data_IF_561896114756
#
_entry.id   IF_561896114756
#
_cell.length_a   1.000
_cell.length_b   1.000
_cell.length_c   1.000
_cell.angle_alpha   90.00
_cell.angle_beta   90.00
_cell.angle_gamma   90.00
#
_symmetry.space_group_name_H-M   'P 1'
#
loop_
_entity.id
_entity.type
_entity.pdbx_description
1 polymer ?
#
# COMPACT_ATOMS: atom_id res chain seq x y z
N UNK A 1 -22.84 28.66 34.23
CA UNK A 1 -22.06 28.64 33.14
C UNK A 1 -21.03 27.44 32.50
N UNK A 2 -20.87 26.47 33.37
CA UNK A 2 -20.17 25.12 33.06
C UNK A 2 -20.99 24.27 32.00
N UNK A 3 -22.64 24.26 32.34
CA UNK A 3 -23.57 23.71 31.31
C UNK A 3 -23.15 24.06 29.83
N UNK A 4 -23.06 25.58 29.38
CA UNK A 4 -22.84 26.39 28.32
C UNK A 4 -21.50 26.01 27.58
N UNK A 5 -20.45 25.99 28.72
CA UNK A 5 -19.05 25.12 28.22
C UNK A 5 -18.64 23.84 27.69
N UNK A 6 -19.35 22.93 28.41
CA UNK A 6 -19.43 21.79 27.50
C UNK A 6 -20.23 21.51 26.61
N UNK A 7 -21.44 21.97 26.53
CA UNK A 7 -21.94 22.00 25.22
C UNK A 7 -21.53 22.66 23.86
N UNK A 8 -20.50 23.56 24.11
CA UNK A 8 -19.65 24.21 23.17
C UNK A 8 -18.42 23.14 23.13
N UNK A 9 -17.88 22.72 24.12
CA UNK A 9 -16.67 21.66 23.35
C UNK A 9 -17.15 20.49 23.33
N UNK A 10 -18.31 20.30 23.48
CA UNK A 10 -18.93 18.66 22.69
C UNK A 10 -19.51 19.19 21.02
N UNK A 11 -20.24 20.68 20.85
CA UNK A 11 -20.48 21.10 19.42
C UNK A 11 -18.89 21.05 18.38
N UNK A 12 -17.89 21.36 18.87
CA UNK A 12 -16.55 21.81 19.05
C UNK A 12 -15.55 20.64 18.40
N UNK A 13 -15.84 19.64 19.43
CA UNK A 13 -15.24 18.42 19.78
C UNK A 13 -15.72 17.64 18.38
N UNK A 14 -17.21 17.77 18.04
CA UNK A 14 -18.05 17.05 16.99
C UNK A 14 -17.03 17.24 15.20
N UNK A 15 -17.18 18.79 15.29
CA UNK A 15 -16.51 19.15 14.33
C UNK A 15 -14.99 18.44 13.84
N UNK A 16 -14.19 18.78 14.96
CA UNK A 16 -13.00 17.95 15.05
C UNK A 16 -13.29 16.26 13.93
N UNK A 17 -13.89 15.75 14.97
CA UNK A 17 -14.56 14.63 14.52
C UNK A 17 -14.54 13.92 13.71
N UNK A 18 -16.06 14.47 13.06
CA UNK A 18 -16.36 14.62 11.22
C UNK A 18 -14.74 14.58 10.42
N UNK A 19 -14.01 16.30 10.86
CA UNK A 19 -13.23 16.07 9.94
C UNK A 19 -11.75 15.26 9.84
N UNK A 20 -11.77 14.60 11.23
CA UNK A 20 -10.43 13.41 12.05
C UNK A 20 -10.95 11.95 10.57
N UNK A 21 -12.36 11.74 11.18
CA UNK A 21 -12.89 10.38 10.71
C UNK A 21 -13.14 10.51 9.11
N UNK A 22 -13.37 11.67 8.45
CA UNK A 22 -13.54 11.93 6.51
C UNK A 22 -11.53 12.05 6.23
N UNK A 23 -10.78 12.24 7.18
CA UNK A 23 -9.19 12.02 6.54
C UNK A 23 -9.14 10.18 6.91
N UNK A 24 -9.76 9.84 8.19
CA UNK A 24 -9.61 8.54 8.69
C UNK A 24 -10.25 7.10 7.42
N UNK A 25 -10.99 8.23 6.87
CA UNK A 25 -11.86 7.52 5.46
C UNK A 25 -10.97 7.02 4.47
N UNK A 26 -10.38 8.03 3.73
CA UNK A 26 -9.28 8.74 2.74
C UNK A 26 -7.95 7.69 2.89
N UNK A 27 -7.49 7.63 3.79
CA UNK A 27 -6.22 7.96 4.62
C UNK A 27 -5.84 6.07 3.98
N UNK A 28 -4.90 5.89 3.17
CA UNK A 28 -3.97 4.68 2.78
C UNK A 28 -3.64 3.50 3.41
N UNK A 29 -4.14 2.26 2.97
CA UNK A 29 -3.27 1.12 5.01
C UNK A 29 -1.96 1.27 5.12
N UNK A 30 -1.86 1.17 6.07
CA UNK A 30 -1.13 1.81 6.62
C UNK A 30 0.46 1.26 6.26
N UNK A 31 0.50 -0.20 5.73
CA UNK A 31 1.40 -0.51 5.05
C UNK A 31 2.28 0.60 3.82
N UNK A 32 1.20 0.63 3.28
CA UNK A 32 1.23 2.09 2.08
C UNK A 32 1.80 3.29 2.43
N UNK A 33 0.99 3.55 3.58
CA UNK A 33 1.15 4.81 4.15
C UNK A 33 3.06 5.06 4.31
N UNK A 34 3.31 3.98 5.38
CA UNK A 34 4.60 4.12 5.84
C UNK A 34 5.29 3.89 4.69
N UNK A 35 5.41 2.78 3.49
CA UNK A 35 5.70 3.01 2.23
C UNK A 35 6.41 3.77 1.45
N UNK A 36 5.58 4.81 0.91
CA UNK A 36 5.38 5.87 0.51
C UNK A 36 5.30 7.06 1.04
N UNK A 37 5.99 7.22 2.63
CA UNK A 37 5.84 8.31 3.06
C UNK A 37 4.75 9.50 3.17
N UNK A 38 3.26 8.41 3.82
CA UNK A 38 1.97 9.35 3.28
C UNK A 38 1.71 10.89 3.53
N UNK A 39 1.76 11.69 3.69
CA UNK A 39 1.13 12.84 4.56
C UNK A 39 0.35 13.54 3.67
N UNK A 40 -0.44 14.41 4.74
CA UNK A 40 -1.62 15.08 4.25
C UNK A 40 -1.94 16.63 4.89
N UNK A 41 -1.70 17.49 4.43
CA UNK A 41 -1.96 19.05 5.20
C UNK A 41 -0.45 19.05 5.85
N UNK A 42 0.48 18.38 5.79
CA UNK A 42 1.91 18.69 6.50
C UNK A 42 2.07 17.44 7.52
N UNK A 43 0.62 16.65 7.95
CA UNK A 43 0.55 15.59 8.56
C UNK A 43 1.09 14.15 8.27
N UNK A 44 1.35 13.84 8.99
CA UNK A 44 1.92 12.04 8.59
C UNK A 44 0.54 11.15 9.12
N UNK A 45 0.11 10.06 8.80
CA UNK A 45 -0.86 8.68 8.59
C UNK A 45 -1.22 8.49 10.62
N UNK A 46 0.16 8.70 10.83
CA UNK A 46 0.54 8.23 12.37
C UNK A 46 -0.25 9.96 13.40
N UNK A 47 0.31 10.83 12.61
CA UNK A 47 0.00 12.52 13.35
C UNK A 47 -1.93 12.65 13.18
N UNK A 48 -2.17 11.87 12.24
CA UNK A 48 -3.60 12.34 11.83
C UNK A 48 -4.42 10.78 12.91
N UNK A 49 -3.70 9.91 13.42
CA UNK A 49 -4.42 9.07 13.83
C UNK A 49 -4.37 9.30 15.14
N UNK A 50 -3.76 9.33 15.58
CA UNK A 50 -3.53 10.26 17.12
C UNK A 50 -4.28 11.65 17.26
N UNK A 51 -4.75 12.31 16.63
CA UNK A 51 -5.32 13.21 16.49
C UNK A 51 -6.94 12.75 16.66
N UNK A 52 -6.91 12.08 15.82
CA UNK A 52 -8.39 11.49 15.74
C UNK A 52 -8.71 10.94 17.30
N UNK A 53 -7.98 10.23 17.47
CA UNK A 53 -8.16 9.37 19.06
C UNK A 53 -7.97 10.15 20.01
N UNK A 54 -7.31 11.15 20.10
CA UNK A 54 -7.34 12.42 21.05
C UNK A 54 -8.59 13.18 21.29
N UNK A 55 -9.42 13.49 19.89
CA UNK A 55 -10.25 14.36 19.88
C UNK A 55 -11.52 13.10 20.20
N UNK A 56 -11.83 11.79 19.66
CA UNK A 56 -12.38 10.71 20.21
C UNK A 56 -12.69 10.79 21.88
N UNK A 57 -11.36 10.96 22.54
CA UNK A 57 -11.58 10.92 23.59
C UNK A 57 -12.03 12.32 24.38
N UNK A 58 -11.85 13.16 24.08
CA UNK A 58 -12.24 14.65 24.09
C UNK A 58 -13.69 14.45 24.04
N UNK A 59 -14.07 14.24 22.80
CA UNK A 59 -15.89 13.93 22.49
C UNK A 59 -16.59 13.00 23.47
N UNK A 60 -15.83 11.84 23.91
CA UNK A 60 -16.47 11.22 24.51
C UNK A 60 -16.51 11.54 25.83
N UNK A 61 -15.66 12.67 26.63
CA UNK A 61 -15.75 12.62 28.05
C UNK A 61 -16.79 13.91 27.55
N UNK A 62 -16.61 14.85 27.18
CA UNK A 62 -18.04 16.53 26.70
C UNK A 62 -19.23 15.90 26.63
N UNK A 63 -19.31 14.59 25.97
CA UNK A 63 -20.55 13.69 26.11
C UNK A 63 -21.11 12.64 27.20
N UNK A 64 -20.20 12.34 27.91
CA UNK A 64 -20.63 12.10 29.01
C UNK A 64 -20.65 13.19 30.00
N UNK A 65 -19.56 14.50 30.13
CA UNK A 65 -20.38 15.63 30.55
C UNK A 65 -21.23 16.30 30.10
N UNK A 66 -22.11 16.39 29.32
CA UNK A 66 -22.82 17.02 29.29
C UNK A 66 -24.37 15.97 29.20
N UNK A 67 -24.63 14.47 29.07
CA UNK A 67 -25.58 13.42 30.09
C UNK A 67 -25.28 13.92 31.48
N UNK A 68 -24.42 13.84 32.29
CA UNK A 68 -24.45 13.78 33.36
C UNK A 68 -25.01 15.64 33.90
N UNK A 69 -24.44 16.58 33.21
CA UNK A 69 -25.26 17.95 33.58
C UNK A 69 -26.40 18.71 33.30
N UNK A 70 -26.69 17.77 32.53
CA UNK A 70 -28.32 17.44 31.74
C UNK A 70 -29.34 16.45 31.84
N UNK A 71 -29.05 15.88 33.01
CA UNK A 71 -29.80 14.40 33.46
C UNK A 71 -31.09 14.43 33.69
N UNK A 72 -31.57 15.71 34.18
CA UNK A 72 -32.75 16.22 34.72
C UNK A 72 -33.89 16.04 33.02
N UNK A 73 -33.25 16.83 32.28
CA UNK A 73 -33.58 16.94 30.98
C UNK A 73 -33.79 16.00 30.09
N UNK A 74 -32.78 15.07 30.20
CA UNK A 74 -32.57 13.65 29.78
C UNK A 74 -34.27 12.18 30.49
N UNK A 75 -34.24 12.58 31.79
CA UNK A 75 -34.81 12.04 32.76
C UNK A 75 -36.54 12.23 31.85
N UNK A 76 -36.80 14.14 31.71
CA UNK A 76 -37.80 14.41 31.00
C UNK A 76 -38.63 13.81 29.94
N UNK A 77 -37.46 13.17 29.19
CA UNK A 77 -37.75 12.83 27.65
C UNK A 77 -37.89 10.56 27.94
N UNK A 78 -38.10 10.59 29.25
CA UNK A 78 -38.46 9.42 29.92
C UNK A 78 -39.93 9.06 31.15
N UNK A 79 -40.16 10.22 31.18
CA UNK A 79 -41.88 10.54 32.06
C UNK A 79 -42.75 9.94 31.09
N UNK A 80 -43.45 9.91 31.55
CA UNK A 80 -44.96 9.50 31.00
C UNK A 80 -45.92 10.65 31.35
N UNK A 81 -47.28 11.06 30.89
CA UNK A 81 -47.67 12.07 30.87
C UNK A 81 -47.75 12.68 32.51
N UNK A 82 -48.28 11.10 33.40
CA UNK A 82 -48.70 11.57 34.35
C UNK A 82 -47.02 11.99 35.46
N UNK A 83 -45.83 12.24 34.25
CA UNK A 83 -44.50 12.66 35.12
C UNK A 83 -43.55 11.48 35.80
N UNK A 84 -44.45 10.39 35.92
CA UNK A 84 -43.71 8.88 36.41
C UNK A 84 -42.36 8.69 35.25
N UNK A 85 -41.05 8.75 36.00
CA UNK A 85 -40.29 7.94 34.83
C UNK A 85 -40.37 6.37 34.31
N UNK A 86 -40.77 6.43 33.35
CA UNK A 86 -41.18 5.10 32.49
C UNK A 86 -40.25 4.59 31.26
N UNK A 87 -39.22 3.62 31.64
CA UNK A 87 -37.87 3.26 30.74
C UNK A 87 -38.42 3.19 29.61
N UNK A 88 -39.68 2.08 29.48
CA UNK A 88 -39.87 1.27 28.39
C UNK A 88 -41.60 2.46 27.64
N UNK A 89 -40.86 3.70 27.60
CA UNK A 89 -41.88 4.14 26.75
C UNK A 89 -41.73 4.11 25.17
N UNK A 90 -42.96 4.29 24.40
CA UNK A 90 -43.06 4.38 22.86
C UNK A 90 -41.85 5.10 22.50
N UNK A 91 -41.87 5.99 22.46
CA UNK A 91 -40.35 6.80 22.13
C UNK A 91 -38.82 5.94 22.50
N UNK A 92 -38.66 5.55 23.68
CA UNK A 92 -37.63 4.65 24.12
C UNK A 92 -37.34 3.78 23.02
N UNK A 93 -38.69 3.05 22.92
CA UNK A 93 -38.46 1.13 22.06
C UNK A 93 -38.78 1.92 21.01
N UNK A 94 -39.12 3.14 20.07
CA UNK A 94 -39.30 3.01 18.69
C UNK A 94 -37.39 3.65 18.51
N UNK A 95 -37.27 4.65 19.73
CA UNK A 95 -35.46 5.06 18.92
C UNK A 95 -34.56 3.74 19.31
N UNK A 96 -34.92 2.60 20.65
CA UNK A 96 -34.00 1.47 20.55
C UNK A 96 -33.89 1.28 19.56
N UNK A 97 -35.41 0.41 19.16
CA UNK A 97 -35.41 -0.19 17.77
C UNK A 97 -34.64 0.12 16.35
N UNK A 98 -34.82 1.59 15.95
CA UNK A 98 -34.60 1.94 15.11
C UNK A 98 -32.77 1.76 15.02
N UNK A 99 -32.15 2.49 15.85
CA UNK A 99 -30.65 2.28 16.67
C UNK A 99 -29.82 1.06 16.35
N UNK A 100 -30.70 -0.13 16.93
CA UNK A 100 -30.25 -1.78 16.80
C UNK A 100 -30.51 -2.18 14.91
N UNK A 101 -31.65 -1.67 15.30
CA UNK A 101 -31.97 -1.95 13.63
C UNK A 101 -30.89 -1.33 12.21
N UNK A 102 -30.54 -0.10 12.53
CA UNK A 102 -29.51 0.67 11.56
C UNK A 102 -28.10 -0.37 12.08
N UNK A 103 -28.21 -0.27 13.33
CA UNK A 103 -26.45 -1.25 13.21
C UNK A 103 -26.34 -2.46 12.92
N UNK A 104 -27.94 -3.63 13.40
CA UNK A 104 -28.08 -5.13 12.47
C UNK A 104 -27.75 -4.43 10.95
N UNK A 105 -28.52 -3.66 10.53
CA UNK A 105 -28.27 -3.95 9.08
C UNK A 105 -26.82 -2.94 8.55
N UNK A 106 -25.70 -2.69 9.48
CA UNK A 106 -24.76 -2.05 9.04
C UNK A 106 -23.96 -3.35 8.87
N UNK A 107 -23.91 -4.27 10.28
CA UNK A 107 -23.44 -6.23 10.10
C UNK A 107 -23.77 -6.43 9.65
N UNK A 108 -24.98 -6.36 8.59
CA UNK A 108 -25.62 -6.90 7.73
C UNK A 108 -25.19 -6.93 6.05
N UNK A 109 -23.89 -5.39 6.55
CA UNK A 109 -23.71 -4.73 5.40
C UNK A 109 -24.12 -4.05 4.11
N UNK A 110 -25.54 -3.97 4.39
CA UNK A 110 -26.73 -3.68 3.66
C UNK A 110 -26.54 -2.08 3.35
N UNK A 111 -27.44 -1.60 2.62
CA UNK A 111 -26.91 -0.60 2.36
C UNK A 111 -27.58 0.91 3.15
N UNK A 112 -26.84 2.15 3.53
CA UNK A 112 -25.76 2.59 3.40
C UNK A 112 -24.19 1.84 3.66
N UNK A 113 -24.42 1.36 4.94
CA UNK A 113 -23.07 0.31 5.30
C UNK A 113 -22.06 0.09 4.06
N UNK A 114 -22.75 -0.69 3.29
CA UNK A 114 -22.21 -1.61 2.39
C UNK A 114 -21.24 -0.97 0.95
N UNK A 115 -21.79 0.08 1.10
CA UNK A 115 -21.73 1.36 -0.30
C UNK A 115 -20.18 2.13 0.66
N UNK A 116 -20.51 2.73 1.70
CA UNK A 116 -19.33 3.05 2.39
C UNK A 116 -18.08 2.06 2.47
N UNK A 117 -18.26 0.81 3.16
CA UNK A 117 -17.31 0.17 3.50
C UNK A 117 -16.68 -0.13 1.76
N UNK A 118 -17.40 -0.36 0.53
CA UNK A 118 -16.89 -0.69 -0.67
C UNK A 118 -15.94 0.73 -1.40
N UNK A 119 -16.65 1.86 -1.23
CA UNK A 119 -16.21 3.25 -1.25
C UNK A 119 -14.69 3.42 -0.35
N UNK A 120 -14.33 3.11 0.80
CA UNK A 120 -13.38 3.24 1.03
C UNK A 120 -12.42 2.01 0.77
N UNK A 121 -12.78 0.92 0.61
CA UNK A 121 -12.14 -0.68 -0.19
C UNK A 121 -11.39 0.44 -1.38
N UNK A 122 -12.54 0.45 -2.57
CA UNK A 122 -12.23 1.48 -3.68
C UNK A 122 -10.60 2.97 -3.72
N UNK A 123 -10.92 3.50 -2.65
CA UNK A 123 -10.16 4.79 -2.72
C UNK A 123 -8.66 4.07 -2.60
N UNK A 124 -8.65 3.12 -1.36
CA UNK A 124 -7.76 2.24 -0.40
C UNK A 124 -6.51 1.33 -1.56
N UNK A 125 -7.32 1.01 -2.51
CA UNK A 125 -7.16 0.10 -3.60
C UNK A 125 -6.24 1.12 -4.65
N UNK A 126 -6.62 2.00 -5.00
CA UNK A 126 -6.23 3.08 -5.74
C UNK A 126 -4.89 3.88 -5.23
N UNK A 127 -5.26 4.23 -4.01
CA UNK A 127 -3.87 4.30 -3.04
C UNK A 127 -2.70 3.36 -3.11
N UNK A 128 -2.97 1.96 -3.17
CA UNK A 128 -2.07 0.92 -3.18
C UNK A 128 -1.36 1.27 -4.76
N UNK A 129 -1.95 0.97 -5.70
CA UNK A 129 -1.70 1.10 -7.16
C UNK A 129 -1.16 2.93 -7.45
N UNK A 130 -1.17 3.52 -6.83
CA UNK A 130 -0.60 5.04 -6.99
C UNK A 130 1.00 4.76 -6.05
N UNK A 131 0.72 4.42 -4.79
CA UNK A 131 1.85 4.32 -4.07
C UNK A 131 3.01 3.21 -3.94
N UNK A 132 2.28 2.23 -4.31
CA UNK A 132 3.10 0.80 -4.60
C UNK A 132 2.90 0.36 -3.19
N UNK A 133 2.90 -1.24 -3.32
CA UNK A 133 3.17 -2.21 -1.73
C UNK A 133 4.40 -2.56 -1.97
N UNK A 134 4.89 -2.37 -0.39
CA UNK A 134 6.45 -3.04 -0.03
C UNK A 134 5.83 -4.13 -0.13
N UNK A 135 7.18 -4.85 -0.58
CA UNK A 135 7.24 -6.43 -1.05
C UNK A 135 7.20 -7.74 0.26
N UNK A 136 7.12 -7.37 1.37
CA UNK A 136 6.67 -7.93 3.14
C UNK A 136 6.38 -6.67 3.69
N UNK A 137 5.91 -7.28 4.40
CA UNK A 137 5.24 -6.38 6.03
C UNK A 137 6.18 -5.48 6.73
N UNK A 138 5.96 -4.52 7.02
CA UNK A 138 7.43 -3.83 7.17
C UNK A 138 8.18 -3.92 6.73
N UNK A 139 8.47 -3.99 5.91
CA UNK A 139 9.72 -3.77 4.97
C UNK A 139 10.84 -2.21 5.34
N UNK A 140 9.84 -1.17 5.42
CA UNK A 140 10.63 -0.03 5.42
C UNK A 140 11.67 0.39 6.64
N UNK A 141 11.16 -1.05 7.74
CA UNK A 141 11.73 -1.13 9.13
C UNK A 141 12.82 -2.00 9.09
N UNK A 142 12.81 -2.49 7.96
CA UNK A 142 13.99 -3.45 7.48
C UNK A 142 15.48 -3.06 7.83
N UNK A 143 16.65 -3.29 8.34
CA UNK A 143 18.35 -3.43 7.95
C UNK A 143 17.86 -3.46 6.40
N UNK A 144 18.93 -2.32 5.50
CA UNK A 144 19.30 -2.77 4.19
C UNK A 144 20.10 -4.02 3.87
N UNK A 145 21.11 -4.79 4.73
CA UNK A 145 21.48 -6.26 4.94
C UNK A 145 20.25 -7.37 4.82
N UNK A 146 18.99 -7.16 5.45
CA UNK A 146 17.95 -7.94 5.79
C UNK A 146 16.87 -8.18 4.45
N UNK A 147 16.84 -6.95 4.05
CA UNK A 147 15.65 -6.24 3.31
C UNK A 147 16.81 -7.03 1.77
N UNK A 148 17.99 -6.43 1.44
CA UNK A 148 19.13 -7.30 0.08
C UNK A 148 19.08 -9.16 0.65
N UNK A 149 18.99 -9.83 1.73
CA UNK A 149 18.82 -10.88 2.10
C UNK A 149 17.56 -11.37 1.94
N UNK A 150 16.37 -11.32 2.03
CA UNK A 150 15.06 -11.46 1.94
C UNK A 150 14.86 -11.71 -0.12
N UNK A 151 15.01 -10.27 -0.81
CA UNK A 151 14.98 -10.11 -2.03
C UNK A 151 16.04 -11.25 -2.79
N UNK A 152 17.03 -11.79 -1.75
CA UNK A 152 18.49 -12.21 -2.76
C UNK A 152 19.61 -12.00 -3.32
N UNK A 153 19.56 -10.93 -3.15
CA UNK A 153 20.33 -10.00 -3.25
C UNK A 153 21.66 -9.67 -1.99
N UNK A 154 22.98 -9.45 -2.38
CA UNK A 154 24.35 -9.52 -1.20
C UNK A 154 24.59 -7.96 -1.03
N UNK A 155 24.77 -7.63 0.16
CA UNK A 155 24.13 -6.32 0.87
C UNK A 155 25.35 -5.39 0.46
N UNK A 156 26.49 -5.84 -0.11
CA UNK A 156 27.79 -4.80 -0.65
C UNK A 156 27.09 -4.38 -1.87
N UNK A 157 26.70 -5.41 -2.79
CA UNK A 157 26.07 -4.88 -3.99
C UNK A 157 25.19 -4.48 -3.74
N UNK A 158 23.97 -4.11 -3.14
CA UNK A 158 22.70 -3.33 -2.38
C UNK A 158 23.25 -1.91 -2.48
N UNK A 159 24.13 -1.76 -1.54
CA UNK A 159 24.85 -0.76 -0.70
C UNK A 159 25.54 0.02 -2.22
N UNK A 160 26.15 -0.36 -2.98
CA UNK A 160 26.81 -0.19 -4.37
C UNK A 160 25.61 0.90 -4.67
N UNK A 161 24.19 0.29 -4.95
CA UNK A 161 23.55 0.23 -6.26
C UNK A 161 22.84 1.34 -5.94
N UNK A 162 22.63 1.74 -4.29
CA UNK A 162 22.13 3.17 -3.83
C UNK A 162 23.34 3.83 -4.10
N UNK A 163 24.48 4.05 -3.66
CA UNK A 163 25.46 4.58 -4.09
C UNK A 163 25.10 5.11 -5.60
N UNK A 164 25.42 4.60 -6.75
CA UNK A 164 25.25 4.54 -7.79
C UNK A 164 24.24 5.56 -8.26
N UNK A 165 23.04 5.38 -7.75
CA UNK A 165 21.77 5.82 -7.65
C UNK A 165 22.15 7.36 -7.25
N UNK A 166 22.86 7.89 -6.83
CA UNK A 166 22.93 9.15 -5.62
C UNK A 166 22.46 8.70 -4.42
N UNK A 167 21.74 7.75 -3.86
CA UNK A 167 21.18 7.36 -2.76
C UNK A 167 22.43 7.32 -1.20
N UNK A 168 22.67 8.22 -0.68
CA UNK A 168 23.14 7.85 0.89
C UNK A 168 23.09 7.04 1.61
N UNK A 169 23.87 5.83 1.57
CA UNK A 169 23.87 4.80 2.88
C UNK A 169 25.26 4.66 3.12
N UNK A 170 25.19 4.54 4.82
CA UNK A 170 26.78 4.63 5.06
C UNK A 170 26.86 3.38 5.47
N UNK A 171 26.24 2.50 5.74
CA UNK A 171 26.75 0.94 5.69
C UNK A 171 25.01 0.28 5.95
N UNK A 172 25.06 -1.32 5.51
CA UNK A 172 23.68 -1.75 5.46
C UNK A 172 22.96 -2.30 6.97
N UNK A 173 23.70 -1.61 8.11
CA UNK A 173 22.30 -1.81 9.09
C UNK A 173 21.33 -0.76 9.13
N UNK A 174 21.58 0.06 8.64
CA UNK A 174 20.30 1.54 8.45
C UNK A 174 19.01 1.36 7.77
N UNK A 175 18.37 1.31 8.21
CA UNK A 175 16.97 0.61 8.03
C UNK A 175 16.48 1.14 6.43
N UNK A 176 15.56 0.64 5.74
CA UNK A 176 15.27 1.25 4.55
C UNK A 176 14.44 2.98 4.67
N UNK A 177 13.62 2.97 6.12
CA UNK A 177 13.31 4.01 6.36
C UNK A 177 14.03 5.01 6.75
N UNK A 178 15.20 4.65 7.16
CA UNK A 178 16.48 5.72 7.84
C UNK A 178 17.10 6.36 6.69
N UNK A 179 17.43 5.45 5.47
CA UNK A 179 17.81 5.48 4.01
C UNK A 179 17.19 6.65 3.46
N UNK A 180 16.07 6.58 3.52
CA UNK A 180 14.96 6.71 2.51
C UNK A 180 14.86 8.33 3.82
N UNK A 181 14.80 8.55 5.15
CA UNK A 181 15.28 9.95 5.46
C UNK A 181 16.15 10.66 5.32
N UNK A 182 17.50 9.97 5.38
CA UNK A 182 18.51 10.83 4.86
C UNK A 182 19.02 11.43 3.95
N UNK A 183 18.11 10.82 2.31
CA UNK A 183 17.74 11.18 1.34
C UNK A 183 16.83 12.14 1.23
N UNK A 184 15.55 12.27 1.66
CA UNK A 184 14.16 13.11 1.10
C UNK A 184 13.82 12.34 0.03
N UNK A 185 13.68 11.02 0.28
CA UNK A 185 13.18 10.28 -0.60
C UNK A 185 12.09 9.27 0.30
N UNK A 186 10.80 8.37 -0.39
CA UNK A 186 9.51 7.46 0.36
C UNK A 186 10.73 6.31 0.36
N UNK A 187 10.55 5.25 1.57
CA UNK A 187 11.08 3.67 1.50
C UNK A 187 11.03 3.26 0.35
N UNK A 188 9.72 3.26 -0.69
CA UNK A 188 9.34 2.82 -1.64
C UNK A 188 10.45 3.43 -3.27
N UNK A 189 10.73 4.34 -2.79
CA UNK A 189 11.93 4.76 -3.68
C UNK A 189 13.35 4.59 -3.66
N UNK A 190 13.66 3.94 -2.43
CA UNK A 190 14.77 3.31 -1.91
C UNK A 190 14.71 1.85 -2.80
N UNK A 191 13.45 1.24 -2.65
CA UNK A 191 13.47 -0.07 -3.43
C UNK A 191 13.36 -0.18 -4.65
N UNK A 192 12.82 0.84 -5.37
CA UNK A 192 12.52 0.67 -6.98
C UNK A 192 14.03 1.03 -7.18
N UNK A 193 15.09 1.61 -6.85
CA UNK A 193 16.06 2.22 -7.02
C UNK A 193 17.29 0.63 -7.01
N UNK A 194 17.17 -0.36 -6.18
CA UNK A 194 17.30 -1.43 -6.35
C UNK A 194 16.61 -2.14 -7.39
N UNK A 195 15.49 -2.92 -7.47
CA UNK A 195 14.65 -3.29 -8.40
C UNK A 195 14.86 -3.42 -9.68
N UNK A 196 15.15 -1.74 -10.35
CA UNK A 196 15.80 -1.82 -11.77
C UNK A 196 16.89 -2.45 -11.96
N UNK A 197 17.78 -3.22 -11.09
CA UNK A 197 18.95 -3.84 -11.39
C UNK A 197 18.50 -5.70 -11.22
N UNK A 198 17.71 -5.93 -10.75
CA UNK A 198 16.85 -7.14 -10.17
C UNK A 198 16.44 -7.51 -11.37
N UNK A 199 15.96 -7.72 -12.93
CA UNK A 199 15.57 -8.12 -14.27
C UNK A 199 17.13 -8.25 -14.97
N UNK A 200 17.83 -9.58 -15.61
CA UNK A 200 17.80 -10.67 -14.40
C UNK A 200 18.61 -11.72 -14.77
N UNK A 201 19.24 -11.32 -13.59
CA UNK A 201 20.26 -12.99 -13.03
C UNK A 201 19.48 -14.08 -13.00
N UNK A 202 19.15 -14.61 -14.34
CA UNK A 202 18.13 -15.99 -14.18
C UNK A 202 18.68 -17.02 -13.52
N UNK A 203 18.17 -17.05 -12.32
CA UNK A 203 18.11 -18.11 -11.22
C UNK A 203 16.16 -17.95 -11.32
N UNK A 204 15.46 -19.10 -11.76
CA UNK A 204 14.58 -19.44 -11.69
C UNK A 204 14.19 -19.85 -10.17
N UNK A 205 13.09 -18.99 -9.09
CA UNK A 205 12.75 -19.42 -8.53
C UNK A 205 12.16 -20.60 -8.29
N UNK A 206 12.75 -21.41 -8.02
CA UNK A 206 11.85 -22.76 -8.29
C UNK A 206 11.41 -23.12 -6.81
N UNK A 207 9.66 -23.13 -6.37
CA UNK A 207 9.50 -23.25 -5.26
C UNK A 207 8.57 -21.69 -4.82
N UNK A 208 8.54 -21.94 -3.71
CA UNK A 208 7.51 -20.17 -2.58
C UNK A 208 9.01 -19.84 -2.39
N UNK A 209 8.50 -18.62 -2.09
CA UNK A 209 9.63 -17.79 -1.03
C UNK A 209 9.48 -18.14 -0.10
N UNK A 210 10.49 -18.17 1.31
CA UNK A 210 10.25 -18.38 2.31
C UNK A 210 9.46 -17.37 3.38
N UNK A 211 9.55 -16.45 2.83
CA UNK A 211 8.05 -15.62 3.64
C UNK A 211 7.02 -15.25 2.90
N UNK A 212 5.46 -15.16 3.02
CA UNK A 212 4.68 -15.42 1.95
C UNK A 212 4.31 -14.16 1.80
N UNK A 213 4.30 -13.74 -0.43
CA UNK A 213 4.01 -12.45 -0.65
C UNK A 213 2.87 -12.37 0.17
N UNK A 214 2.56 -10.60 -0.13
CA UNK A 214 2.14 -9.79 0.02
C UNK A 214 0.63 -10.23 -1.00
N UNK A 215 -0.62 -10.24 -0.70
CA UNK A 215 -2.06 -10.21 -1.41
C UNK A 215 -2.01 -11.87 -2.11
N UNK A 216 -1.24 -12.58 -2.20
CA UNK A 216 -0.76 -14.38 -2.25
C UNK A 216 -2.31 -14.76 -1.94
N UNK A 217 -2.84 -14.39 -0.07
CA UNK A 217 -3.82 -15.03 -0.07
C UNK A 217 -5.62 -15.03 -0.74
N UNK A 218 -5.12 -13.61 -1.31
CA UNK A 218 -6.63 -13.83 -2.47
C UNK A 218 -6.05 -14.45 -4.11
N UNK A 219 -5.26 -14.80 -4.22
CA UNK A 219 -5.11 -15.80 -5.37
C UNK A 219 -5.40 -17.31 -5.58
N UNK A 220 -5.63 -18.05 -6.37
CA UNK A 220 -6.04 -18.90 -6.34
C UNK A 220 -5.42 -20.06 -6.27
N UNK A 221 -4.98 -21.28 -5.87
CA UNK A 221 -4.17 -22.59 -5.95
C UNK A 221 -3.23 -22.75 -7.16
N UNK A 222 -4.13 -22.46 -8.11
CA UNK A 222 -3.75 -22.12 -9.74
C UNK A 222 -2.93 -21.68 -10.25
N UNK A 223 -3.12 -20.07 -9.98
CA UNK A 223 -2.27 -19.59 -10.27
C UNK A 223 -1.19 -18.73 -9.56
N UNK A 224 -0.94 -19.13 -8.30
CA UNK A 224 0.38 -19.54 -7.61
C UNK A 224 0.92 -20.80 -8.20
N UNK A 225 0.53 -21.89 -8.44
CA UNK A 225 1.37 -22.96 -8.90
C UNK A 225 1.63 -23.17 -10.23
N UNK A 226 1.04 -22.29 -11.32
CA UNK A 226 1.59 -21.35 -12.67
C UNK A 226 3.02 -20.64 -12.11
N UNK A 227 2.99 -19.73 -11.11
CA UNK A 227 3.78 -18.77 -11.38
C UNK A 227 4.80 -18.95 -10.59
N UNK A 228 5.12 -20.10 -9.71
CA UNK A 228 6.07 -20.46 -9.04
C UNK A 228 6.92 -22.52 -9.12
N UNK A 229 6.17 -22.40 -10.37
CA UNK A 229 6.66 -23.43 -11.51
C UNK A 229 6.37 -24.77 -10.20
N UNK A 230 5.14 -24.92 -9.47
CA UNK A 230 4.72 -26.37 -8.92
C UNK A 230 3.77 -27.10 -9.72
N UNK A 231 4.02 -28.66 -9.46
CA UNK A 231 2.95 -29.47 -10.27
C UNK A 231 1.91 -28.96 -9.25
N UNK A 232 0.47 -29.32 -9.61
CA UNK A 232 -0.50 -28.46 -9.20
C UNK A 232 -1.09 -30.33 -8.54
N UNK A 233 -0.85 -31.58 -9.07
CA UNK A 233 -0.83 -32.81 -9.04
C UNK A 233 -0.37 -33.16 -7.55
N UNK A 234 1.13 -33.23 -6.91
CA UNK A 234 1.61 -33.23 -6.11
C UNK A 234 0.96 -31.91 -4.99
N UNK A 235 0.82 -30.59 -5.51
CA UNK A 235 -0.06 -29.78 -4.32
C UNK A 235 -0.82 -30.21 -3.97
N UNK A 236 -1.82 -30.39 -4.26
CA UNK A 236 -3.15 -31.06 -3.78
C UNK A 236 -2.90 -32.77 -3.32
N UNK A 237 -1.95 -33.70 -3.55
CA UNK A 237 -1.47 -34.21 -2.61
C UNK A 237 -0.89 -34.06 -1.40
N UNK A 238 0.29 -33.15 -1.70
CA UNK A 238 0.94 -32.54 -0.23
C UNK A 238 -0.42 -31.91 0.72
N UNK A 239 -1.30 -31.09 0.22
CA UNK A 239 -2.06 -30.37 1.18
C UNK A 239 -3.02 -31.69 1.99
N UNK A 240 -3.70 -32.74 0.64
CA UNK A 240 -4.47 -33.95 1.71
C UNK A 240 -3.69 -34.46 2.52
N UNK A 241 -2.52 -35.16 2.02
CA UNK A 241 -1.45 -35.66 3.09
C UNK A 241 -1.38 -34.60 4.73
N UNK A 242 -1.18 -34.01 4.17
CA UNK A 242 -1.25 -32.75 5.44
C UNK A 242 -2.90 -32.34 6.48
N UNK A 243 -3.92 -33.07 5.50
CA UNK A 243 -5.08 -33.20 5.95
C UNK A 243 -5.89 -32.25 5.87
N UNK A 244 -5.67 -31.33 4.89
CA UNK A 244 -6.27 -29.88 4.25
C UNK A 244 -7.55 -30.25 3.09
N UNK A 245 -8.38 -29.88 3.04
CA UNK A 245 -9.32 -30.23 1.76
C UNK A 245 -8.89 -28.80 0.82
N UNK A 246 -8.47 -29.28 -0.38
CA UNK A 246 -7.81 -28.05 -1.17
C UNK A 246 -8.86 -28.21 -2.68
N UNK A 247 -8.98 -27.44 -3.36
CA UNK A 247 -9.13 -27.39 -4.86
C UNK A 247 -8.08 -26.14 -5.96
N UNK A 248 -7.96 -26.83 -6.89
CA UNK A 248 -7.17 -25.71 -8.02
C UNK A 248 -8.11 -24.41 -7.89
N UNK A 249 -9.07 -24.24 -7.97
CA UNK A 249 -9.90 -22.93 -8.52
C UNK A 249 -10.32 -21.83 -6.81
N UNK A 250 -9.88 -22.49 -5.97
CA UNK A 250 -10.35 -21.76 -4.44
C UNK A 250 -8.83 -21.31 -4.09
N UNK A 251 -8.94 -19.71 -3.25
CA UNK A 251 -8.10 -19.16 -3.10
C UNK A 251 -7.04 -19.80 -1.94
N UNK A 252 -5.80 -19.24 -1.87
CA UNK A 252 -5.20 -19.94 -0.26
C UNK A 252 -6.04 -19.68 0.77
N UNK A 253 -6.38 -18.44 0.89
CA UNK A 253 -7.61 -18.06 1.70
C UNK A 253 -8.94 -18.89 2.33
N UNK A 254 -9.36 -19.25 1.51
CA UNK A 254 -10.95 -20.48 0.84
C UNK A 254 -10.15 -21.43 1.51
N UNK A 255 -9.17 -22.09 1.11
CA UNK A 255 -8.14 -23.45 1.52
C UNK A 255 -7.90 -23.57 2.80
N UNK A 256 -7.53 -22.32 3.38
CA UNK A 256 -7.57 -22.34 4.66
C UNK A 256 -9.03 -22.30 5.71
N UNK A 257 -9.77 -21.28 5.34
CA UNK A 257 -11.16 -21.57 5.81
C UNK A 257 -11.78 -22.30 6.08
N UNK A 258 -11.55 -23.36 4.50
CA UNK A 258 -12.49 -24.60 4.41
C UNK A 258 -11.93 -25.68 5.34
N UNK A 259 -10.74 -25.30 6.18
CA UNK A 259 -10.30 -26.15 7.59
C UNK A 259 -10.07 -25.91 8.73
N UNK A 260 -10.41 -24.41 8.91
CA UNK A 260 -10.26 -23.70 10.15
C UNK A 260 -8.90 -23.48 10.20
N UNK A 261 -8.52 -23.05 9.21
CA UNK A 261 -6.68 -22.81 9.93
C UNK A 261 -6.30 -21.25 9.07
N UNK A 262 -5.23 -20.82 9.55
CA UNK A 262 -4.97 -19.28 9.05
C UNK A 262 -4.27 -19.44 7.78
N UNK A 263 -3.72 -18.72 6.88
CA UNK A 263 -3.49 -18.67 5.50
C UNK A 263 -2.00 -19.38 5.07
N UNK A 264 -1.40 -18.46 6.51
CA UNK A 264 -0.43 -18.88 7.13
C UNK A 264 0.25 -20.33 7.34
N UNK A 265 -0.58 -21.15 7.63
CA UNK A 265 -0.33 -22.84 7.46
C UNK A 265 -0.68 -23.41 6.80
N UNK A 266 -1.79 -22.65 5.52
CA UNK A 266 -1.61 -23.45 4.18
C UNK A 266 -0.02 -23.12 3.53
N UNK A 267 0.08 -22.06 3.33
CA UNK A 267 1.29 -21.45 2.78
C UNK A 267 2.57 -22.46 3.46
N UNK A 268 2.89 -22.92 4.45
CA UNK A 268 3.95 -23.64 5.36
C UNK A 268 4.15 -25.15 4.61
N UNK A 269 2.41 -25.63 4.70
CA UNK A 269 1.92 -27.14 4.31
C UNK A 269 2.51 -26.82 2.34
N UNK A 270 2.46 -25.93 1.48
CA UNK A 270 2.70 -25.68 0.37
C UNK A 270 4.59 -25.74 -0.07
N UNK A 271 4.86 -25.50 1.75
CA UNK A 271 6.50 -24.83 1.42
C UNK A 271 7.31 -26.24 1.77
N UNK A 272 6.56 -27.04 2.56
CA UNK A 272 6.96 -28.52 2.84
C UNK A 272 7.19 -30.08 2.29
N UNK A 273 8.28 -30.40 1.71
CA UNK A 273 8.05 -31.53 0.60
C UNK A 273 7.94 -33.01 1.75
N UNK A 274 7.62 -32.13 3.24
CA UNK A 274 7.73 -33.30 4.46
C UNK A 274 6.52 -33.33 5.22
N UNK A 275 5.65 -34.27 5.15
CA UNK A 275 4.25 -33.15 5.97
C UNK A 275 4.39 -33.23 7.13
N UNK A 276 4.22 -32.07 7.79
CA UNK A 276 4.04 -31.57 9.11
C UNK A 276 3.01 -32.42 9.56
N UNK A 277 2.19 -32.88 11.18
CA UNK A 277 1.24 -33.00 11.09
C UNK A 277 0.36 -31.95 11.58
N UNK A 278 -0.98 -31.59 11.74
CA UNK A 278 -1.72 -30.55 11.85
C UNK A 278 -1.85 -30.77 13.66
N UNK A 279 -1.09 -29.36 14.27
CA UNK A 279 -1.34 -29.22 15.49
C UNK A 279 -2.90 -28.00 15.42
N UNK A 280 -3.51 -29.10 16.00
CA UNK A 280 -5.02 -28.58 16.60
C UNK A 280 -4.50 -27.56 17.67
N UNK A 281 -5.34 -26.06 17.20
CA UNK A 281 -5.23 -25.14 18.07
C UNK A 281 -6.86 -25.53 18.68
N UNK A 282 -7.38 -25.74 19.71
CA UNK A 282 -8.72 -26.16 20.39
C UNK A 282 -8.80 -24.80 20.56
N UNK A 283 -10.38 -24.20 20.00
CA UNK A 283 -10.61 -22.94 20.47
C UNK A 283 -11.76 -23.43 21.26
N UNK A 284 -11.52 -23.28 22.94
CA UNK A 284 -12.22 -23.63 23.99
C UNK A 284 -13.84 -22.95 23.09
N UNK A 285 -14.66 -23.93 23.84
CA UNK A 285 -15.91 -23.25 23.75
C UNK A 285 -16.65 -24.01 24.99
N UNK A 286 -18.02 -23.55 25.65
CA UNK A 286 -18.32 -23.41 26.52
C UNK A 286 -19.17 -24.94 26.95
N UNK A 287 -18.45 -25.38 28.53
CA UNK A 287 -19.09 -26.63 28.78
C UNK A 287 -20.54 -26.13 29.79
N UNK A 288 -21.43 -26.96 28.81
CA UNK A 288 -22.78 -26.63 29.93
C UNK A 288 -22.67 -27.62 31.06
N UNK A 289 -23.61 -27.42 31.88
CA UNK A 289 -23.33 -27.67 33.36
C UNK A 289 -24.39 -29.16 33.46
N UNK A 290 -24.12 -30.69 33.42
CA UNK A 290 -24.85 -31.54 34.17
C UNK A 290 -23.67 -33.12 34.56
N UNK A 291 -23.70 -33.24 35.88
CA UNK A 291 -23.77 -34.45 37.17
C UNK A 291 -22.93 -35.36 36.55
N UNK A 292 -22.06 -35.27 37.66
CA UNK A 292 -21.01 -36.56 38.39
C UNK A 292 -21.79 -37.85 38.72
N UNK A 293 -21.32 -38.88 38.90
CA UNK A 293 -20.81 -39.76 40.04
C UNK A 293 -19.34 -40.17 39.94
N UNK A 294 -19.26 -40.24 40.99
CA UNK A 294 -17.36 -41.31 41.02
C UNK A 294 -16.52 -41.24 42.06
N UNK A 295 -15.76 -41.76 42.55
CA UNK A 295 -15.10 -41.74 43.86
C UNK A 295 -14.69 -43.13 44.28
N UNK A 296 -13.54 -43.07 44.63
CA UNK A 296 -12.40 -42.64 45.94
C UNK A 296 -11.03 -43.39 45.69
N UNK A 297 -10.01 -43.27 45.86
CA UNK A 297 -9.15 -41.99 46.50
C UNK A 297 -7.95 -41.38 45.95
N UNK A 298 -7.66 -40.41 46.34
CA UNK A 298 -6.14 -39.73 46.15
C UNK A 298 -5.10 -40.34 47.49
N UNK A 299 -4.16 -40.38 46.40
CA UNK A 299 -2.97 -40.38 47.21
C UNK A 299 -2.03 -39.27 47.57
N UNK A 300 -1.09 -38.57 48.74
CA UNK A 300 -0.58 -37.64 48.74
C UNK A 300 1.04 -38.49 49.15
N UNK A 301 2.08 -37.21 48.48
CA UNK A 301 2.77 -36.22 49.43
C UNK A 301 3.36 -35.72 48.17
N UNK A 302 4.39 -34.66 48.82
CA UNK A 302 4.51 -33.50 49.97
C UNK A 302 4.20 -32.33 49.81
N UNK A 303 4.04 -31.81 51.28
CA UNK A 303 3.85 -30.41 50.97
C UNK A 303 5.62 -29.39 50.74
N UNK A 304 4.75 -27.93 50.27
CA UNK A 304 5.13 -26.80 50.29
C UNK A 304 7.00 -26.60 50.34
N UNK A 305 7.26 -25.59 49.24
CA UNK A 305 8.88 -24.57 49.65
C UNK A 305 7.83 -23.48 49.77
N UNK A 306 8.13 -22.30 50.51
CA UNK A 306 7.89 -21.44 49.90
C UNK A 306 9.04 -19.78 49.54
N UNK A 307 8.79 -19.21 48.52
CA UNK A 307 9.21 -18.66 47.96
C UNK A 307 9.83 -16.69 48.71
N UNK A 308 10.75 -17.04 48.83
CA UNK A 308 11.46 -15.80 49.63
C UNK A 308 10.98 -14.33 49.43
N UNK A 309 10.76 -13.33 50.29
CA UNK A 309 10.43 -12.47 50.49
C UNK A 309 11.09 -11.54 49.16
N UNK A 310 10.77 -10.27 48.15
CA UNK A 310 11.08 -9.57 47.46
C UNK A 310 11.77 -8.60 48.36
N UNK A 311 12.68 -8.11 47.93
CA UNK A 311 13.72 -7.12 48.31
C UNK A 311 13.30 -5.92 48.36
N UNK A 312 13.14 -4.96 49.43
CA UNK A 312 12.63 -3.66 49.47
C UNK A 312 13.01 -2.19 48.64
N UNK A 313 11.68 -1.69 48.09
CA UNK A 313 12.18 -0.68 47.56
C UNK A 313 12.72 0.84 48.43
N UNK A 314 13.04 1.51 48.39
CA UNK A 314 14.22 3.24 49.05
C UNK A 314 12.37 3.68 49.65
N UNK A 315 12.52 4.31 50.52
CA UNK A 315 11.56 5.02 51.01
C UNK A 315 11.99 6.63 50.63
N UNK A 316 10.84 7.71 50.17
CA UNK A 316 11.19 8.99 49.74
C UNK A 316 11.89 10.00 50.78
N UNK A 317 12.66 10.75 49.77
CA UNK A 317 13.38 12.00 50.52
C UNK A 317 12.28 13.31 51.27
N UNK A 318 12.59 13.58 52.34
CA UNK A 318 11.83 14.81 53.24
C UNK A 318 12.04 16.20 51.84
N UNK A 319 10.78 16.93 52.31
CA UNK A 319 11.16 18.83 51.39
C UNK A 319 11.35 18.90 52.68
N UNK A 320 12.15 19.97 52.09
CA UNK A 320 12.88 21.41 53.06
C UNK A 320 12.13 21.99 53.69
N UNK A 321 11.73 22.33 55.38
CA UNK A 321 11.00 22.94 55.75
C UNK A 321 11.22 24.62 55.81
N UNK A 322 10.86 25.64 56.05
CA UNK A 322 11.02 27.34 55.74
C UNK A 322 11.42 27.61 57.46
N UNK A 323 12.56 28.81 57.13
CA UNK A 323 12.74 29.15 58.77
C UNK A 323 12.28 30.74 58.15
N UNK A 324 11.67 31.73 59.18
CA UNK A 324 11.65 33.05 59.31
C UNK A 324 13.10 33.99 58.96
N UNK A 325 13.22 35.25 59.13
CA UNK A 325 14.34 36.28 58.55
C UNK A 325 14.39 37.08 59.90
N UNK A 326 15.47 37.35 60.18
CA UNK A 326 16.11 38.30 61.17
C UNK A 326 17.48 39.14 60.55
N UNK A 327 17.98 40.22 60.15
CA UNK A 327 17.48 41.41 60.68
C UNK A 327 19.12 42.41 60.19
N UNK A 328 18.47 43.48 59.04
CA UNK A 328 19.60 44.16 58.70
C UNK A 328 19.17 44.99 57.79
N UNK A 329 19.17 46.28 58.04
CA UNK A 329 18.51 47.96 57.29
C UNK A 329 19.61 48.78 57.56
N UNK A 330 19.20 50.14 56.88
CA UNK A 330 18.63 50.60 56.17
C UNK A 330 19.57 50.57 55.13
N UNK A 331 19.55 51.24 53.79
CA UNK A 331 18.71 52.57 53.50
C UNK A 331 18.78 52.70 51.63
N UNK A 332 17.75 53.67 51.01
CA UNK A 332 17.09 54.55 51.50
C UNK A 332 15.81 55.06 50.01
N UNK A 333 15.48 55.85 49.88
CA UNK A 333 14.36 57.04 49.60
C UNK A 333 14.90 57.12 47.79
N UNK A 334 14.50 57.95 46.77
CA UNK A 334 12.81 57.39 46.46
C UNK A 334 12.81 57.98 45.07
N UNK A 335 11.33 58.16 44.26
CA UNK A 335 10.75 59.06 43.98
C UNK A 335 10.80 58.53 42.03
N UNK A 336 9.25 59.30 41.73
CA UNK A 336 8.74 58.99 40.10
C UNK A 336 9.04 60.24 39.95
N UNK A 337 9.59 60.49 38.54
CA UNK A 337 8.65 61.04 37.25
C UNK A 337 9.63 60.42 36.02
N UNK A 338 8.71 61.16 34.79
CA UNK A 338 9.21 60.23 33.55
C UNK A 338 8.93 61.66 32.67
N UNK A 339 10.01 61.82 31.40
CA UNK A 339 10.64 62.39 30.61
C UNK A 339 11.27 61.32 29.46
N UNK A 340 11.18 61.98 28.01
CA UNK A 340 11.75 61.94 27.34
C UNK A 340 12.26 63.42 27.15
N UNK A 341 12.95 63.30 25.46
CA UNK A 341 13.33 62.58 24.33
C UNK A 341 15.27 62.79 23.68
N UNK A 342 15.53 61.87 23.11
CA UNK A 342 17.16 62.19 22.25
C UNK A 342 17.69 60.93 21.72
N UNK A 343 18.02 61.20 20.19
CA UNK A 343 19.01 60.41 19.78
C UNK A 343 20.55 59.93 20.03
N UNK A 344 21.02 59.38 19.90
CA UNK A 344 21.37 58.29 18.53
C UNK A 344 22.08 56.74 18.65
N UNK A 345 22.46 56.06 18.15
CA UNK A 345 21.94 55.95 16.16
C UNK A 345 22.58 54.39 15.60
N UNK A 346 21.62 54.16 14.86
CA UNK A 346 22.20 52.32 14.62
C UNK A 346 21.86 52.37 12.76
N UNK A 347 22.72 51.81 11.54
CA UNK A 347 22.55 51.55 10.40
C UNK A 347 23.47 50.39 10.25
N UNK A 348 22.83 49.55 8.99
CA UNK A 348 21.90 48.76 8.96
C UNK A 348 21.86 47.46 8.78
N UNK A 349 21.01 46.47 8.54
CA UNK A 349 21.28 45.20 7.74
C UNK A 349 20.54 45.55 6.40
N UNK A 350 20.78 44.35 5.53
CA UNK A 350 19.51 45.06 4.25
C UNK A 350 18.52 43.71 4.83
N UNK A 351 17.46 44.21 3.93
CA UNK A 351 16.24 43.57 3.34
C UNK A 351 15.78 43.19 2.38
N UNK A 352 14.40 42.06 1.92
CA UNK A 352 13.86 41.80 1.10
C UNK A 352 12.43 41.57 1.13
N UNK A 353 11.83 42.47 0.18
CA UNK A 353 9.99 42.99 0.30
C UNK A 353 9.32 41.68 0.73
N UNK A 354 8.14 41.84 0.87
CA UNK A 354 6.98 40.47 0.47
C UNK A 354 6.17 40.78 -0.63
N UNK A 355 5.70 39.43 -1.07
CA UNK A 355 5.57 39.80 -2.59
C UNK A 355 3.80 39.39 -2.81
N UNK A 356 2.47 39.79 -3.29
CA UNK A 356 1.40 39.28 -3.03
C UNK A 356 0.92 38.41 -4.02
N UNK A 357 -0.41 37.77 -4.22
CA UNK A 357 -0.41 36.34 -5.21
C UNK A 357 -1.09 37.33 -6.10
N UNK A 358 -1.13 37.11 -7.96
CA UNK A 358 -1.72 37.26 -8.73
C UNK A 358 -2.92 36.55 -9.02
N UNK A 359 -4.33 37.04 -9.50
CA UNK A 359 -5.72 36.98 -9.46
C UNK A 359 -5.36 36.32 -10.81
N UNK A 360 -6.93 34.91 -11.04
CA UNK A 360 -7.06 34.59 -12.27
C UNK A 360 -8.24 35.18 -13.07
N UNK A 361 -8.44 35.90 -14.25
CA UNK A 361 -9.39 36.10 -15.34
C UNK A 361 -9.25 35.94 -16.19
N UNK A 362 -10.13 35.69 -17.43
CA UNK A 362 -9.73 35.07 -19.09
C UNK A 362 -9.26 36.01 -19.97
N UNK A 363 -8.78 35.60 -20.55
CA UNK A 363 -8.96 36.01 -22.22
C UNK A 363 -8.56 34.95 -23.38
N UNK A 364 -9.25 35.09 -24.44
CA UNK A 364 -9.65 34.38 -25.66
C UNK A 364 -9.76 35.31 -26.56
N UNK A 365 -8.81 35.13 -27.63
CA UNK A 365 -9.00 34.98 -29.39
C UNK A 365 -8.29 33.82 -29.73
N UNK A 366 -8.64 33.50 -31.06
CA UNK A 366 -10.45 33.02 -32.01
C UNK A 366 -10.52 32.34 -33.14
N UNK A 367 -11.02 31.94 -33.54
CA UNK A 367 -11.46 31.02 -35.10
C UNK A 367 -11.47 32.00 -36.12
N UNK A 368 -11.06 31.25 -37.11
CA UNK A 368 -11.28 31.30 -38.42
C UNK A 368 -10.97 29.68 -38.85
N UNK A 369 -11.58 29.26 -39.78
CA UNK A 369 -12.67 29.01 -40.89
C UNK A 369 -12.56 28.72 -42.12
N UNK A 370 -13.80 27.80 -42.46
CA UNK A 370 -13.76 27.38 -43.90
C UNK A 370 -13.23 28.40 -45.01
N UNK A 371 -12.80 28.15 -46.41
CA UNK A 371 -13.68 26.73 -47.14
C UNK A 371 -12.79 26.37 -48.12
N UNK A 372 -12.50 25.43 -48.94
CA UNK A 372 -11.65 24.72 -49.96
C UNK A 372 -10.94 24.94 -51.27
N UNK A 373 -9.66 24.75 -51.55
CA UNK A 373 -9.38 24.72 -52.61
C UNK A 373 -8.18 23.69 -53.35
N UNK A 374 -8.25 22.96 -54.60
CA UNK A 374 -7.20 22.76 -55.49
C UNK A 374 -5.84 21.58 -54.54
N UNK A 375 -5.50 20.87 -55.79
CA UNK A 375 -4.31 19.78 -55.97
C UNK A 375 -3.75 21.11 -57.23
N UNK A 376 -2.00 20.43 -57.32
CA UNK A 376 -1.67 20.40 -58.69
C UNK A 376 -0.63 18.95 -58.55
N UNK A 377 -0.80 17.98 -59.78
CA UNK A 377 -0.26 17.27 -60.53
C UNK A 377 1.22 16.94 -60.51
N UNK A 378 1.94 15.97 -60.29
CA UNK A 378 2.55 15.13 -60.89
C UNK A 378 4.26 15.09 -61.70
N UNK A 379 5.14 14.93 -61.00
CA UNK A 379 6.61 14.53 -62.14
C UNK A 379 6.45 12.81 -61.37
N UNK A 380 7.21 11.93 -62.25
CA UNK A 380 7.14 11.52 -63.60
C UNK A 380 8.23 10.47 -64.26
N UNK A 381 8.00 9.39 -64.51
CA UNK A 381 8.86 8.78 -65.26
C UNK A 381 9.89 7.81 -64.07
N UNK A 382 10.21 6.53 -64.51
CA UNK A 382 9.95 5.41 -66.08
C UNK A 382 10.36 4.21 -65.37
N UNK A 383 10.19 2.76 -66.00
CA UNK A 383 10.38 2.05 -65.51
C UNK A 383 11.97 1.45 -67.04
N UNK A 384 12.38 0.75 -67.03
CA UNK A 384 12.32 -0.79 -67.62
C UNK A 384 12.93 -2.21 -66.85
N UNK A 385 13.34 -3.15 -67.83
CA UNK A 385 12.91 -4.59 -66.95
C UNK A 385 13.95 -5.50 -67.13
N UNK A 386 13.74 -6.77 -65.86
CA UNK A 386 14.15 -8.06 -66.04
C UNK A 386 15.45 -7.85 -66.73
N UNK A 387 15.81 -9.66 -65.91
CA UNK A 387 16.74 -11.02 -66.32
C UNK A 387 16.87 -11.73 -65.27
N UNK A 388 17.21 -13.35 -66.16
CA UNK A 388 16.51 -14.81 -65.83
C UNK A 388 17.68 -15.85 -65.38
N UNK A 389 18.18 -16.34 -64.60
CA UNK A 389 18.43 -17.62 -64.41
C UNK A 389 20.07 -18.03 -64.73
N UNK A 390 21.04 -18.97 -64.94
CA UNK A 390 20.42 -20.36 -64.14
C UNK A 390 21.52 -20.48 -62.92
N UNK A 391 21.43 -21.82 -62.39
CA UNK A 391 22.62 -22.46 -61.46
C UNK A 391 23.75 -23.67 -61.75
N UNK A 392 24.38 -23.44 -60.92
CA UNK A 392 25.71 -24.52 -60.87
C UNK A 392 26.22 -24.82 -59.67
N UNK A 393 27.22 -26.21 -59.14
CA UNK A 393 27.53 -26.07 -57.16
C UNK A 393 28.97 -25.82 -57.35
N UNK A 394 29.19 -25.98 -55.89
CA UNK A 394 30.23 -26.40 -55.27
C UNK A 394 30.73 -25.96 -53.86
N UNK A 395 31.37 -27.55 -53.44
CA UNK A 395 32.17 -28.04 -52.72
C UNK A 395 32.10 -27.35 -51.58
N UNK A 396 32.01 -27.83 -49.75
CA UNK A 396 32.84 -27.60 -48.78
C UNK A 396 33.92 -28.42 -48.40
N UNK A 397 34.56 -27.52 -47.21
CA UNK A 397 35.59 -28.50 -46.25
C UNK A 397 34.73 -28.41 -45.20
N UNK A 398 35.36 -29.51 -44.19
CA UNK A 398 34.48 -29.89 -43.00
C UNK A 398 36.11 -29.01 -41.86
N UNK A 399 35.35 -28.71 -40.49
CA UNK A 399 35.58 -28.40 -39.05
C UNK A 399 35.11 -29.06 -38.46
N UNK A 400 35.69 -29.48 -37.46
CA UNK A 400 34.79 -30.13 -36.07
C UNK A 400 34.42 -29.12 -34.78
N UNK A 401 33.19 -29.72 -33.86
CA UNK A 401 33.23 -29.40 -32.77
C UNK A 401 32.14 -28.99 -32.04
N UNK A 402 30.90 -28.50 -32.48
CA UNK A 402 29.91 -28.18 -31.50
C UNK A 402 28.46 -29.12 -31.94
N UNK A 403 27.62 -29.29 -30.48
CA UNK A 403 26.84 -29.96 -30.55
C UNK A 403 25.46 -29.26 -31.28
N UNK A 404 24.67 -29.70 -32.38
CA UNK A 404 23.61 -29.27 -33.08
C UNK A 404 22.77 -28.48 -32.33
N UNK A 405 22.82 -26.87 -32.11
CA UNK A 405 21.59 -26.23 -31.44
C UNK A 405 20.30 -26.30 -32.15
N UNK A 406 19.42 -26.85 -31.80
CA UNK A 406 18.01 -27.26 -31.82
C UNK A 406 17.40 -26.40 -33.50
N UNK A 407 17.12 -26.80 -34.52
CA UNK A 407 16.96 -25.97 -35.61
C UNK A 407 15.82 -24.83 -35.02
N UNK A 408 16.05 -23.24 -35.35
CA UNK A 408 15.22 -22.46 -35.19
C UNK A 408 13.39 -22.76 -36.17
N UNK A 409 12.17 -22.69 -35.57
CA UNK A 409 11.38 -23.40 -36.41
C UNK A 409 11.44 -22.49 -37.79
N UNK A 410 10.70 -22.47 -39.19
CA UNK A 410 10.74 -21.48 -39.90
C UNK A 410 9.53 -20.11 -39.60
N UNK A 411 10.84 -19.38 -39.87
CA UNK A 411 9.93 -17.84 -39.58
C UNK A 411 8.91 -17.55 -40.52
N UNK A 412 7.36 -17.59 -39.99
CA UNK A 412 6.36 -17.00 -40.55
C UNK A 412 6.30 -15.24 -41.33
N UNK A 413 6.31 -15.51 -42.88
CA UNK A 413 6.95 -14.45 -43.26
C UNK A 413 5.36 -13.59 -42.73
N UNK A 414 5.83 -12.57 -42.03
CA UNK A 414 4.60 -11.15 -41.65
C UNK A 414 4.41 -10.58 -42.92
N UNK A 415 3.26 -9.81 -42.56
CA UNK A 415 2.40 -9.01 -44.01
C UNK A 415 2.36 -8.34 -44.60
N UNK A 416 3.41 -8.35 -45.93
CA UNK A 416 3.33 -7.41 -46.80
C UNK A 416 2.96 -6.48 -46.81
N UNK A 417 1.48 -5.88 -46.41
CA UNK A 417 0.50 -4.89 -46.58
C UNK A 417 -0.29 -4.98 -44.91
N UNK A 418 -0.27 -3.83 -44.61
CA UNK A 418 -1.26 -3.41 -43.52
C UNK A 418 -2.91 -4.13 -43.39
N UNK A 419 -2.56 -4.99 -42.00
CA UNK A 419 -4.51 -5.43 -42.28
C UNK A 419 -5.30 -4.38 -41.86
N UNK A 420 -6.46 -4.46 -42.05
CA UNK A 420 -7.68 -3.28 -41.78
C UNK A 420 -7.84 -3.26 -40.19
N UNK A 421 -7.40 -1.82 -39.97
CA UNK A 421 -7.92 -1.32 -38.56
C UNK A 421 -6.12 -1.83 -37.93
N UNK A 422 -4.96 -1.89 -37.93
CA UNK A 422 -3.91 -1.80 -37.87
C UNK A 422 -3.50 -0.38 -36.50
N UNK A 423 -4.41 0.12 -36.87
CA UNK A 423 -3.54 1.65 -36.06
C UNK A 423 -4.78 1.03 -34.42
N UNK A 424 -5.38 0.07 -34.15
CA UNK A 424 -6.35 0.39 -32.87
C UNK A 424 -5.89 -1.55 -32.08
N UNK A 425 -5.23 -2.10 -33.27
CA UNK A 425 -4.13 -3.48 -32.97
C UNK A 425 -3.24 -3.59 -32.12
N UNK A 426 -3.65 -4.08 -31.07
CA UNK A 426 -2.45 -4.23 -29.87
C UNK A 426 -0.89 -5.03 -30.78
N UNK A 427 0.14 -4.82 -29.95
CA UNK A 427 1.50 -5.36 -30.85
C UNK A 427 1.23 -6.60 -30.54
N UNK A 428 1.19 -6.98 -29.08
CA UNK A 428 0.81 -8.82 -28.87
C UNK A 428 -0.45 -9.35 -29.44
N UNK A 429 -1.51 -8.54 -29.86
CA UNK A 429 -1.90 -9.43 -30.89
C UNK A 429 -1.82 -9.89 -32.12
N UNK A 430 -1.02 -8.49 -32.63
CA UNK A 430 0.30 -8.51 -34.13
C UNK A 430 0.53 -9.74 -33.66
N UNK A 431 1.32 -10.17 -32.97
CA UNK A 431 2.47 -10.89 -32.80
C UNK A 431 2.15 -11.85 -32.78
N UNK A 432 1.03 -12.53 -31.94
CA UNK A 432 0.23 -13.84 -31.62
C UNK A 432 -0.60 -13.93 -33.30
N UNK A 433 -0.59 -13.43 -33.80
CA UNK A 433 -1.47 -13.16 -34.88
C UNK A 433 -0.68 -13.88 -36.57
N UNK A 434 0.65 -13.26 -36.26
CA UNK A 434 1.70 -13.85 -37.12
C UNK A 434 2.61 -13.86 -37.07
N UNK A 435 2.75 -15.07 -35.82
CA UNK A 435 3.30 -16.28 -35.00
C UNK A 435 5.25 -15.50 -34.98
N UNK A 436 5.06 -14.16 -34.75
CA UNK A 436 6.01 -13.56 -34.27
C UNK A 436 6.20 -13.55 -32.93
N UNK A 437 7.17 -13.96 -32.03
CA UNK A 437 7.63 -13.58 -30.31
C UNK A 437 7.94 -12.63 -30.21
N UNK A 438 6.83 -11.69 -28.91
CA UNK A 438 6.63 -10.34 -28.64
C UNK A 438 8.10 -9.87 -28.44
N UNK A 439 9.29 -10.75 -27.98
CA UNK A 439 10.48 -10.60 -27.60
C UNK A 439 11.61 -10.00 -28.76
N UNK A 440 10.82 -10.68 -29.80
CA UNK A 440 11.50 -10.69 -31.60
C UNK A 440 11.39 -9.01 -31.96
N UNK A 441 9.60 -9.29 -31.63
CA UNK A 441 9.14 -7.60 -32.02
C UNK A 441 9.73 -6.38 -31.54
N UNK A 442 9.54 -6.42 -29.81
CA UNK A 442 10.18 -5.71 -29.10
C UNK A 442 11.65 -5.07 -29.31
N UNK A 443 12.61 -6.42 -29.40
CA UNK A 443 14.05 -6.45 -30.14
C UNK A 443 14.11 -5.48 -31.64
N UNK A 444 13.44 -5.73 -32.19
CA UNK A 444 13.52 -5.18 -33.46
C UNK A 444 13.03 -3.29 -33.47
N UNK A 445 11.93 -2.71 -32.71
CA UNK A 445 11.60 -2.09 -32.60
C UNK A 445 12.58 -1.14 -31.31
N UNK A 446 13.50 -1.79 -30.63
CA UNK A 446 14.41 -1.20 -29.75
C UNK A 446 15.66 -0.75 -30.54
N UNK A 447 15.52 -1.34 -31.43
CA UNK A 447 17.15 -1.11 -32.90
C UNK A 447 16.84 0.44 -33.32
N UNK A 448 15.40 0.65 -34.06
CA UNK A 448 15.44 2.18 -34.23
C UNK A 448 14.71 2.67 -33.02
N UNK A 449 15.23 2.45 -31.98
CA UNK A 449 14.70 3.27 -30.68
C UNK A 449 13.41 3.92 -30.54
N UNK A 450 12.68 2.76 -30.93
CA UNK A 450 11.30 2.77 -30.29
C UNK A 450 10.85 1.52 -29.04
N UNK A 451 10.73 2.50 -28.20
CA UNK A 451 10.18 1.69 -27.12
C UNK A 451 8.84 0.92 -27.05
N UNK A 452 8.76 -0.04 -26.98
CA UNK A 452 7.56 -0.72 -27.15
C UNK A 452 7.11 -1.88 -25.75
N UNK A 453 5.71 -1.61 -25.33
CA UNK A 453 4.85 -2.84 -24.69
C UNK A 453 3.83 -3.52 -25.58
N UNK A 454 3.63 -4.62 -24.84
CA UNK A 454 3.08 -5.51 -25.71
C UNK A 454 0.86 -5.47 -25.96
N UNK A 455 0.83 -4.43 -24.88
CA UNK A 455 -0.30 -3.90 -24.70
C UNK A 455 -0.33 -2.42 -25.38
N UNK A 456 0.39 -1.49 -26.07
CA UNK A 456 0.73 -0.57 -26.77
C UNK A 456 0.02 -0.97 -28.11
N UNK A 457 -0.81 0.03 -28.97
CA UNK A 457 -1.52 0.37 -30.16
C UNK A 457 -0.44 0.29 -31.21
N UNK A 458 -0.71 -0.11 -32.25
CA UNK A 458 -0.02 0.26 -33.60
C UNK A 458 -0.04 1.76 -33.63
N UNK A 459 -1.17 2.46 -33.38
CA UNK A 459 -1.42 3.90 -33.14
C UNK A 459 -0.81 4.55 -32.12
N UNK A 460 -0.31 4.19 -31.06
CA UNK A 460 -0.05 5.22 -30.19
C UNK A 460 1.67 5.02 -30.02
N UNK A 461 1.95 3.37 -30.97
CA UNK A 461 3.26 3.31 -31.53
C UNK A 461 4.20 4.09 -32.42
N UNK A 462 2.87 4.73 -33.51
CA UNK A 462 3.00 5.51 -34.22
C UNK A 462 3.29 7.21 -33.49
N UNK A 463 2.36 7.04 -33.13
CA UNK A 463 2.33 8.73 -32.46
C UNK A 463 3.67 9.38 -31.74
N UNK A 464 3.41 8.77 -30.50
CA UNK A 464 4.88 8.79 -29.82
C UNK A 464 6.26 8.85 -30.50
N UNK A 465 6.32 7.90 -31.47
CA UNK A 465 7.87 7.59 -32.41
C UNK A 465 7.52 8.95 -34.18
N UNK A 466 6.62 9.58 -33.86
CA UNK A 466 6.59 10.38 -34.92
C UNK A 466 6.39 9.43 -36.44
N UNK A 467 6.06 8.50 -36.39
CA UNK A 467 5.82 7.46 -37.45
C UNK A 467 4.31 7.29 -38.03
N UNK A 468 4.80 6.17 -39.38
CA UNK A 468 2.91 5.62 -39.60
C UNK A 468 2.95 4.09 -38.99
N UNK A 469 1.73 3.49 -38.56
CA UNK A 469 1.57 2.32 -38.00
C UNK A 469 1.97 1.39 -38.95
N UNK A 470 1.76 1.88 -40.37
CA UNK A 470 2.30 0.54 -41.19
C UNK A 470 4.13 0.58 -41.47
N UNK A 471 4.99 1.73 -41.39
CA UNK A 471 6.22 1.55 -40.54
C UNK A 471 6.49 0.94 -39.27
N UNK A 472 5.89 1.52 -38.34
CA UNK A 472 5.65 0.42 -37.44
C UNK A 472 6.07 -1.12 -37.57
N UNK A 473 4.66 -1.46 -38.35
CA UNK A 473 4.46 -2.93 -38.50
C UNK A 473 5.28 -3.25 -39.69
N UNK A 474 6.36 -2.76 -40.38
CA UNK A 474 7.36 -2.89 -40.87
C UNK A 474 8.51 -3.22 -40.36
N UNK A 475 9.18 -2.81 -39.44
CA UNK A 475 9.93 -2.65 -38.45
C UNK A 475 9.69 -3.97 -37.29
N UNK A 476 8.40 -4.36 -37.26
CA UNK A 476 8.28 -5.55 -36.53
C UNK A 476 8.14 -6.87 -37.29
N UNK A 477 7.89 -6.75 -38.37
CA UNK A 477 8.01 -7.56 -39.93
C UNK A 477 9.58 -7.66 -40.25
N UNK A 478 10.03 -6.59 -40.54
CA UNK A 478 11.67 -6.50 -41.02
C UNK A 478 12.67 -8.18 -40.18
N UNK A 479 13.28 -8.76 -41.28
CA UNK A 479 13.98 -10.18 -40.32
C UNK A 479 15.07 -9.85 -39.27
#
# INVERSE_FOLDING_TARGET
MLKKIVTMVLFFSLFFMLLTALVMFIVPPGRVASWANWNFLGLSRQAWEAAHLAMGLLFLAAGAGHVLLHFDELLDHLRDEDGVVVVFTKPFLIGLLLTAGVFAASLAGLPPAGQLVALSGLLKERAAETYGEPPYSQAERSTLADFARRMGMDAEKALSLLRLRNIKAENADLTLAEIARQNHVAPGGVFEALKMVMEPSGGTITGLPKDPPPGLGRRKLSDICEEYGLDMVQVLSRLSAAGYKAQPAWTLTETAKANNVLPIAVYDALRTDKGAAPVPVEVASPVELTKQPGIVPVETPPAAAQPAPLAQAPAPVPAPTLQPPATGQPVQQSGLQAAAPGATGSTPAPGYAPNTPPGYAPNAPAVPGYAPGQAPSAAGYAAIPTGHLPAAPGYAPTAPGYPPVSAAPPTAAGPAAPPPGLEKMMLQSFCREYEIPLSVAVQRLAKHRITAFGDMSFGELALENNRTPADIMRLVVSQ
#
